data_IF_732132999194
#
_entry.id   IF_732132999194
#
_cell.length_a   1.000
_cell.length_b   1.000
_cell.length_c   1.000
_cell.angle_alpha   90.00
_cell.angle_beta   90.00
_cell.angle_gamma   90.00
#
_symmetry.space_group_name_H-M   'P 1'
#
loop_
_entity.id
_entity.type
_entity.pdbx_description
1 polymer ?
#
# COMPACT_ATOMS: atom_id res chain seq x y z
N UNK A 1 5.79 -6.25 -7.47
CA UNK A 1 5.09 -6.95 -6.39
C UNK A 1 6.04 -7.44 -5.54
N UNK A 2 5.91 -7.18 -4.04
CA UNK A 2 6.84 -8.05 -2.96
C UNK A 2 6.31 -8.88 -2.28
N UNK A 3 6.92 -9.61 -2.01
CA UNK A 3 7.30 -11.05 -0.86
C UNK A 3 6.99 -10.98 0.30
N UNK A 4 6.15 -11.19 1.29
CA UNK A 4 6.63 -10.92 2.60
C UNK A 4 6.89 -11.96 3.20
N UNK A 5 8.45 -11.81 3.72
CA UNK A 5 8.70 -13.08 4.72
C UNK A 5 8.47 -12.73 6.13
N UNK A 6 8.20 -13.74 6.98
CA UNK A 6 8.41 -13.44 8.36
C UNK A 6 10.12 -13.96 8.78
N UNK A 7 10.10 -12.85 9.60
CA UNK A 7 11.47 -12.65 10.67
C UNK A 7 11.68 -13.97 11.66
N UNK A 8 10.63 -14.91 11.42
CA UNK A 8 10.83 -15.94 11.80
C UNK A 8 11.07 -17.45 11.24
N UNK A 9 10.92 -17.15 9.57
CA UNK A 9 11.12 -18.05 8.99
C UNK A 9 12.61 -18.50 8.81
N UNK A 10 14.28 -17.98 9.30
CA UNK A 10 15.16 -18.81 9.41
C UNK A 10 15.33 -19.88 11.09
N UNK A 11 14.84 -19.00 11.54
CA UNK A 11 14.62 -19.94 13.21
C UNK A 11 13.45 -20.97 13.24
N UNK A 12 12.75 -21.09 12.05
CA UNK A 12 11.74 -22.01 12.25
C UNK A 12 12.75 -23.61 12.49
N UNK A 13 12.46 -24.11 13.57
CA UNK A 13 12.62 -25.77 13.62
C UNK A 13 12.55 -26.38 12.52
N UNK A 14 11.29 -26.34 11.69
CA UNK A 14 10.85 -27.52 10.57
C UNK A 14 11.90 -26.93 9.23
N UNK A 15 12.41 -25.98 9.33
CA UNK A 15 12.83 -25.35 8.46
C UNK A 15 14.43 -26.04 8.46
N UNK A 16 15.26 -25.82 9.90
CA UNK A 16 16.28 -26.05 10.14
C UNK A 16 16.86 -27.44 9.64
N UNK A 17 15.69 -28.50 9.98
CA UNK A 17 16.08 -29.68 9.32
C UNK A 17 16.28 -30.23 7.79
N UNK A 18 15.86 -29.36 7.39
CA UNK A 18 16.19 -29.28 6.10
C UNK A 18 17.85 -28.18 5.05
N UNK A 19 18.75 -28.90 4.21
CA UNK A 19 19.07 -27.89 3.74
C UNK A 19 18.99 -26.55 3.16
N UNK A 20 19.74 -25.65 3.25
CA UNK A 20 19.65 -24.73 2.18
C UNK A 20 19.21 -24.42 1.16
N UNK A 21 19.34 -25.31 0.54
CA UNK A 21 19.05 -25.30 -1.06
C UNK A 21 17.10 -25.11 -0.77
N UNK A 22 17.06 -26.60 -0.22
CA UNK A 22 15.49 -26.65 0.19
C UNK A 22 15.08 -25.71 0.45
N UNK A 23 15.52 -24.82 2.22
CA UNK A 23 14.60 -23.38 2.06
C UNK A 23 14.53 -22.18 1.28
N UNK A 24 15.65 -22.08 0.70
CA UNK A 24 15.45 -21.10 -0.05
C UNK A 24 14.49 -21.57 -1.93
N UNK A 25 14.29 -22.44 -2.10
CA UNK A 25 13.25 -23.28 -3.00
C UNK A 25 11.96 -22.60 -2.25
N UNK A 26 11.74 -22.94 -1.05
CA UNK A 26 10.34 -21.91 -0.33
C UNK A 26 10.03 -20.89 -0.78
N UNK A 27 11.36 -19.99 -0.51
CA UNK A 27 11.02 -18.62 -0.88
C UNK A 27 11.18 -17.72 -2.56
N UNK A 28 11.77 -19.56 -3.18
CA UNK A 28 11.12 -18.80 -4.34
C UNK A 28 9.94 -19.07 -5.41
N UNK A 29 9.41 -19.98 -4.26
CA UNK A 29 8.17 -20.53 -4.85
C UNK A 29 6.82 -19.52 -3.96
N UNK A 30 7.15 -19.01 -3.46
CA UNK A 30 6.39 -18.12 -2.38
C UNK A 30 6.58 -16.43 -3.54
N UNK A 31 7.15 -16.03 -3.91
CA UNK A 31 8.20 -14.95 -5.29
C UNK A 31 7.07 -15.59 -6.53
N UNK A 32 7.48 -16.51 -6.74
CA UNK A 32 6.76 -16.70 -7.62
C UNK A 32 5.13 -16.63 -7.99
N UNK A 33 4.91 -17.09 -7.15
CA UNK A 33 3.46 -16.93 -6.72
C UNK A 33 2.88 -16.11 -6.68
N UNK A 34 3.23 -15.27 -5.84
CA UNK A 34 2.92 -13.65 -5.62
C UNK A 34 3.38 -13.12 -7.15
N UNK A 35 4.15 -13.28 -8.06
CA UNK A 35 4.35 -12.69 -9.40
C UNK A 35 2.83 -12.77 -10.02
N UNK A 36 3.23 -14.03 -10.32
CA UNK A 36 1.79 -14.55 -11.02
C UNK A 36 0.13 -14.51 -10.79
N UNK A 37 -0.28 -14.39 -9.06
CA UNK A 37 -1.38 -14.26 -8.18
C UNK A 37 -2.32 -15.69 -8.70
N UNK A 38 -1.26 -16.93 -8.14
CA UNK A 38 -1.80 -18.48 -8.23
C UNK A 38 -2.18 -18.41 -6.58
N UNK A 39 -1.98 -17.71 -5.62
CA UNK A 39 -2.73 -17.94 -4.45
C UNK A 39 -1.94 -18.81 -3.60
N UNK A 40 -0.57 -19.02 -4.06
CA UNK A 40 0.61 -20.15 -3.57
C UNK A 40 -0.02 -21.64 -4.21
N UNK A 41 -0.57 -21.54 -5.13
CA UNK A 41 -0.39 -22.67 -6.15
C UNK A 41 1.07 -23.02 -6.98
N UNK A 42 1.31 -23.95 -7.43
CA UNK A 42 2.98 -23.92 -7.71
C UNK A 42 2.69 -25.44 -8.67
N UNK A 43 2.70 -24.83 -10.38
CA UNK A 43 2.45 -26.38 -10.98
C UNK A 43 3.73 -26.68 -10.78
N UNK A 44 3.68 -28.40 -10.76
CA UNK A 44 4.68 -28.85 -10.50
C UNK A 44 5.84 -29.15 -11.79
N UNK A 45 5.07 -28.85 -12.80
CA UNK A 45 5.83 -28.89 -14.34
C UNK A 45 6.99 -27.46 -14.31
N UNK A 46 6.66 -26.39 -13.66
CA UNK A 46 7.40 -25.32 -13.51
C UNK A 46 8.21 -25.55 -12.58
N UNK A 47 8.68 -26.35 -11.83
CA UNK A 47 9.80 -26.05 -10.51
C UNK A 47 10.97 -26.01 -10.89
N UNK A 48 11.39 -27.08 -11.95
CA UNK A 48 12.74 -26.89 -12.67
C UNK A 48 12.96 -25.20 -13.10
N UNK A 49 11.63 -24.42 -13.59
CA UNK A 49 12.10 -23.44 -14.05
C UNK A 49 12.51 -22.10 -12.97
N UNK A 50 11.80 -22.48 -11.64
CA UNK A 50 11.29 -21.60 -10.43
C UNK A 50 12.46 -21.67 -9.93
N UNK A 51 13.30 -22.73 -9.75
CA UNK A 51 14.25 -22.78 -8.83
C UNK A 51 15.55 -23.91 -9.43
N UNK A 52 16.65 -23.78 -9.08
CA UNK A 52 17.83 -23.89 -9.21
C UNK A 52 18.54 -25.12 -8.55
N UNK A 53 17.21 -25.86 -7.90
CA UNK A 53 17.42 -27.13 -6.89
C UNK A 53 17.90 -28.05 -8.14
N UNK A 54 18.58 -29.05 -7.83
CA UNK A 54 19.12 -29.97 -8.96
C UNK A 54 17.45 -31.32 -9.16
N UNK A 55 16.74 -31.57 -8.34
CA UNK A 55 16.07 -32.25 -7.85
C UNK A 55 14.76 -31.86 -7.93
N UNK A 56 14.47 -30.72 -8.60
CA UNK A 56 13.36 -30.01 -7.90
C UNK A 56 11.86 -30.13 -7.35
N UNK A 57 11.34 -31.62 -7.88
CA UNK A 57 10.39 -32.06 -7.12
C UNK A 57 10.47 -33.19 -6.27
N UNK A 58 11.58 -33.90 -5.56
CA UNK A 58 11.83 -34.65 -4.72
C UNK A 58 12.25 -33.45 -3.24
N UNK A 59 12.97 -32.00 -3.56
CA UNK A 59 13.05 -30.79 -2.92
C UNK A 59 11.58 -30.37 -2.19
N UNK A 60 10.66 -30.19 -3.13
CA UNK A 60 9.54 -30.21 -3.26
C UNK A 60 8.79 -30.80 -2.06
N UNK A 61 8.84 -32.40 -2.59
CA UNK A 61 8.00 -33.30 -1.15
C UNK A 61 9.18 -33.48 0.04
N UNK A 62 10.42 -32.67 0.17
CA UNK A 62 10.69 -32.84 1.71
C UNK A 62 10.23 -31.43 2.26
N UNK A 63 9.58 -30.29 1.40
CA UNK A 63 9.12 -29.22 2.17
C UNK A 63 7.34 -29.69 2.59
N UNK A 64 6.95 -30.35 1.51
CA UNK A 64 5.61 -31.65 1.95
C UNK A 64 5.48 -31.97 2.92
N UNK A 65 6.91 -32.77 3.10
CA UNK A 65 6.70 -33.23 4.64
C UNK A 65 7.20 -32.84 6.40
N UNK A 66 8.17 -31.72 5.62
CA UNK A 66 8.05 -30.47 6.27
C UNK A 66 6.93 -29.72 6.84
N UNK A 67 5.67 -30.01 6.12
CA UNK A 67 4.30 -29.05 6.08
C UNK A 67 4.44 -27.77 5.66
N UNK A 68 4.87 -27.18 4.90
CA UNK A 68 5.11 -26.26 4.14
C UNK A 68 4.40 -25.67 3.00
N UNK A 69 4.16 -27.16 2.19
CA UNK A 69 3.72 -27.71 1.10
C UNK A 69 2.31 -28.15 1.18
N UNK A 70 1.84 -28.27 0.53
CA UNK A 70 0.39 -29.73 0.23
C UNK A 70 0.57 -30.12 -0.74
N UNK A 71 0.31 -31.46 -1.04
CA UNK A 71 0.06 -31.45 -2.48
C UNK A 71 -1.34 -31.42 -3.04
N UNK A 72 -1.51 -31.39 -4.09
CA UNK A 72 -2.88 -31.04 -4.90
C UNK A 72 -2.95 -31.34 -6.17
N UNK A 73 -2.96 -32.65 -6.41
CA UNK A 73 -3.03 -33.43 -6.89
C UNK A 73 -1.65 -33.77 -8.10
N UNK A 74 -1.59 -33.21 -9.12
CA UNK A 74 -0.11 -33.74 -9.71
C UNK A 74 1.05 -31.79 -8.49
N UNK A 75 0.50 -30.81 -8.62
CA UNK A 75 0.47 -29.92 -8.27
C UNK A 75 0.67 -29.61 -6.82
N UNK A 76 1.04 -28.70 -5.95
CA UNK A 76 1.66 -27.47 -5.00
C UNK A 76 1.31 -26.61 -4.41
N UNK A 77 0.81 -26.69 -3.07
CA UNK A 77 0.00 -25.26 -2.43
C UNK A 77 0.80 -24.70 -1.39
N UNK A 78 1.13 -24.17 -1.24
CA UNK A 78 1.83 -23.11 -0.02
C UNK A 78 0.90 -23.17 1.28
N UNK A 79 1.52 -23.75 1.84
CA UNK A 79 0.70 -23.70 3.56
C UNK A 79 0.47 -22.13 3.96
N UNK A 80 -0.61 -21.71 4.40
CA UNK A 80 -0.61 -20.43 5.37
C UNK A 80 -0.40 -19.34 3.82
N UNK A 81 -0.20 -19.29 2.64
CA UNK A 81 -0.04 -18.30 1.99
C UNK A 81 -0.86 -17.11 2.16
N UNK A 82 -2.12 -17.30 2.11
CA UNK A 82 -2.74 -15.74 2.31
C UNK A 82 -2.80 -15.54 3.68
N UNK A 83 -2.38 -16.23 4.63
CA UNK A 83 -2.20 -15.81 5.69
C UNK A 83 -1.05 -14.44 6.09
N UNK A 84 0.01 -14.13 4.94
CA UNK A 84 0.94 -13.18 5.33
C UNK A 84 1.03 -12.48 4.05
N UNK A 85 0.01 -13.26 2.91
CA UNK A 85 0.29 -12.67 1.24
C UNK A 85 -1.30 -12.30 0.92
N UNK A 86 -1.03 -10.80 0.02
CA UNK A 86 -2.63 -10.56 -0.44
C UNK A 86 -2.70 -11.75 -1.76
N UNK A 87 -4.36 -11.91 -1.46
CA UNK A 87 -4.28 -12.46 -2.86
C UNK A 87 -4.63 -12.43 -4.50
N UNK A 88 -4.93 -12.60 -5.31
CA UNK A 88 -5.00 -12.42 -6.21
C UNK A 88 -5.63 -11.48 -6.75
N UNK A 89 -7.24 -11.77 -6.09
CA UNK A 89 -8.42 -10.91 -5.76
C UNK A 89 -8.22 -9.48 -5.73
N UNK A 90 -7.15 -9.68 -3.87
CA UNK A 90 -7.46 -8.39 -3.61
C UNK A 90 -5.61 -7.35 -4.25
N UNK A 91 -5.01 -7.78 -4.82
CA UNK A 91 -4.01 -7.30 -5.76
C UNK A 91 -4.52 -6.88 -7.12
N UNK A 92 -5.21 -7.68 -7.65
CA UNK A 92 -5.92 -6.90 -8.60
C UNK A 92 -7.23 -5.78 -8.41
N UNK A 93 -7.51 -5.94 -7.36
CA UNK A 93 -8.36 -4.76 -6.50
C UNK A 93 -7.82 -3.52 -6.30
N UNK A 94 -6.62 -3.74 -5.55
CA UNK A 94 -5.78 -2.56 -5.41
C UNK A 94 -4.88 -2.17 -6.65
N UNK A 95 -4.62 -2.90 -7.67
CA UNK A 95 -4.31 -2.40 -9.22
C UNK A 95 -5.45 -1.65 -9.88
N UNK A 96 -6.50 -2.04 -9.71
CA UNK A 96 -7.52 -1.27 -10.49
C UNK A 96 -7.89 0.28 -9.72
N UNK A 97 -7.80 -0.09 -8.51
CA UNK A 97 -8.11 1.53 -7.65
C UNK A 97 -6.83 2.28 -7.74
N UNK A 98 -5.94 2.12 -8.06
CA UNK A 98 -4.49 2.27 -8.00
C UNK A 98 -4.02 3.02 -10.01
N UNK A 99 -4.56 2.64 -10.50
CA UNK A 99 -5.23 2.98 -12.10
C UNK A 99 -5.94 4.06 -12.07
N UNK A 100 -6.98 3.92 -11.20
CA UNK A 100 -8.35 4.64 -11.57
C UNK A 100 -7.78 6.37 -10.83
N UNK A 101 -7.00 6.04 -9.57
CA UNK A 101 -6.46 6.73 -9.06
C UNK A 101 -5.49 8.08 -10.10
N UNK A 102 -4.56 7.33 -10.49
CA UNK A 102 -3.43 7.65 -11.90
C UNK A 102 -4.17 8.33 -12.66
N UNK A 103 -5.17 7.49 -13.35
CA UNK A 103 -6.12 8.57 -14.51
C UNK A 103 -6.76 9.28 -14.27
N UNK A 104 -7.10 10.00 -12.58
CA UNK A 104 -7.37 10.97 -12.57
C UNK A 104 -6.86 11.91 -12.51
N UNK A 105 -5.62 12.15 -11.72
CA UNK A 105 -4.65 12.38 -11.38
C UNK A 105 -3.71 13.24 -12.62
N UNK A 106 -3.74 12.22 -13.77
CA UNK A 106 -3.09 12.88 -14.99
C UNK A 106 -4.18 13.36 -15.60
N UNK A 107 -5.68 13.88 -15.75
CA UNK A 107 -6.71 13.97 -16.46
C UNK A 107 -6.59 15.48 -15.57
N UNK A 108 -6.26 15.47 -14.45
CA UNK A 108 -6.27 16.69 -13.53
C UNK A 108 -5.25 17.77 -13.45
N UNK A 109 -4.29 17.28 -13.85
CA UNK A 109 -2.90 17.68 -14.34
C UNK A 109 -2.89 18.31 -15.63
N UNK A 110 -3.41 17.60 -16.91
CA UNK A 110 -3.66 18.53 -18.20
C UNK A 110 -4.79 19.26 -18.34
N UNK A 111 -5.35 19.95 -17.46
CA UNK A 111 -6.53 20.67 -16.89
C UNK A 111 -7.98 19.91 -17.46
N UNK A 112 -8.03 18.66 -17.47
CA UNK A 112 -9.15 17.86 -17.75
C UNK A 112 -9.71 17.99 -16.47
N UNK A 113 -10.56 18.59 -15.86
CA UNK A 113 -11.19 18.40 -14.43
C UNK A 113 -12.29 18.13 -14.51
N UNK A 114 -13.19 16.72 -15.38
CA UNK A 114 -14.39 16.09 -15.75
C UNK A 114 -14.06 14.72 -14.74
N UNK A 115 -13.34 14.26 -14.38
CA UNK A 115 -13.19 12.96 -12.95
C UNK A 115 -13.25 13.63 -11.96
N UNK A 116 -12.88 14.72 -11.48
CA UNK A 116 -12.76 15.61 -10.25
C UNK A 116 -13.75 15.65 -9.36
N UNK A 117 -13.22 15.20 -7.99
CA UNK A 117 -15.15 15.35 -7.47
C UNK A 117 -15.23 16.99 -6.87
N UNK A 118 -16.58 17.73 -7.75
CA UNK A 118 -16.73 18.73 -7.50
C UNK A 118 -16.74 19.44 -6.23
N UNK A 119 -16.96 18.65 -4.83
CA UNK A 119 -16.59 18.91 -3.28
C UNK A 119 -14.78 19.22 -3.24
N UNK A 120 -13.70 19.08 -3.65
CA UNK A 120 -12.58 19.65 -3.68
C UNK A 120 -12.12 20.29 -4.95
N UNK A 121 -12.57 20.17 -5.64
CA UNK A 121 -12.14 20.82 -6.83
C UNK A 121 -12.74 22.12 -7.99
N UNK A 122 -12.34 22.94 -7.25
CA UNK A 122 -12.96 24.65 -7.83
C UNK A 122 -13.56 24.45 -9.23
N UNK A 123 -12.54 23.83 -9.94
CA UNK A 123 -12.69 24.05 -11.46
C UNK A 123 -13.20 22.84 -12.14
N UNK A 124 -13.91 21.86 -11.48
CA UNK A 124 -14.74 21.04 -11.76
C UNK A 124 -15.84 21.61 -11.05
N UNK A 125 -16.05 22.30 -10.48
CA UNK A 125 -17.50 23.02 -9.76
C UNK A 125 -18.44 23.65 -11.14
N UNK A 126 -19.06 23.11 -12.32
CA UNK A 126 -20.01 23.75 -12.70
C UNK A 126 -20.80 25.03 -12.08
N UNK A 127 -20.18 25.90 -11.80
CA UNK A 127 -21.00 27.33 -11.23
C UNK A 127 -22.50 27.14 -12.14
N UNK A 128 -23.24 26.52 -12.11
CA UNK A 128 -24.63 27.73 -12.77
C UNK A 128 -24.28 28.76 -11.98
N UNK A 129 -23.87 29.53 -12.97
CA UNK A 129 -24.00 31.50 -12.26
C UNK A 129 -25.57 31.53 -12.09
N UNK A 130 -25.68 31.58 -10.17
CA UNK A 130 -27.03 32.04 -10.08
C UNK A 130 -26.62 33.60 -10.50
N UNK A 131 -27.50 33.71 -11.26
CA UNK A 131 -27.59 35.21 -11.56
C UNK A 131 -28.45 35.27 -10.34
N UNK A 132 -27.92 36.14 -9.20
CA UNK A 132 -28.71 36.64 -8.49
C UNK A 132 -29.64 38.17 -8.87
N UNK A 133 -30.71 37.62 -9.64
CA UNK A 133 -31.51 38.81 -9.85
C UNK A 133 -32.06 39.21 -8.29
N UNK A 134 -31.06 39.74 -7.31
CA UNK A 134 -31.08 40.49 -6.31
C UNK A 134 -32.02 42.07 -6.89
N UNK A 135 -33.51 42.09 -6.45
CA UNK A 135 -33.94 43.28 -6.61
C UNK A 135 -32.97 44.28 -5.97
N UNK A 136 -33.22 45.50 -6.74
CA UNK A 136 -31.80 46.46 -6.41
C UNK A 136 -32.32 47.23 -4.91
N UNK A 137 -30.98 46.70 -3.96
CA UNK A 137 -30.93 47.53 -2.69
C UNK A 137 -31.77 48.87 -2.23
N UNK A 138 -33.00 48.71 -1.61
CA UNK A 138 -33.63 50.26 -1.17
C UNK A 138 -32.72 51.23 -0.87
N UNK A 139 -32.90 52.38 -0.90
CA UNK A 139 -32.19 53.07 -0.67
C UNK A 139 -31.46 53.23 0.59
N UNK A 140 -30.18 53.71 0.70
CA UNK A 140 -29.41 53.90 2.26
C UNK A 140 -29.98 54.57 3.27
N UNK A 141 -30.21 54.65 4.33
CA UNK A 141 -30.91 55.37 5.21
C UNK A 141 -29.93 56.63 5.73
N UNK A 142 -30.46 58.04 6.05
CA UNK A 142 -29.39 59.38 6.11
C UNK A 142 -28.69 59.25 7.34
N UNK A 143 -27.47 59.47 6.82
CA UNK A 143 -26.19 58.91 7.89
C UNK A 143 -26.14 59.52 9.55
N UNK A 144 -26.84 58.82 10.20
CA UNK A 144 -26.76 58.96 11.43
C UNK A 144 -25.17 58.59 12.38
N UNK A 145 -25.06 59.68 12.65
CA UNK A 145 -23.73 59.86 13.84
C UNK A 145 -23.44 58.39 14.49
N UNK A 146 -22.42 57.73 13.94
CA UNK A 146 -21.57 56.69 14.57
C UNK A 146 -20.30 57.22 15.89
N UNK A 147 -20.44 56.99 17.02
CA UNK A 147 -19.94 57.37 18.41
C UNK A 147 -18.80 56.41 17.73
N UNK A 148 -17.67 56.83 18.08
CA UNK A 148 -16.24 55.95 17.98
C UNK A 148 -16.13 55.62 19.10
N UNK A 149 -16.08 54.26 19.28
CA UNK A 149 -15.74 53.47 20.50
C UNK A 149 -14.17 52.89 20.11
N UNK A 150 -13.45 52.24 21.27
CA UNK A 150 -11.78 52.14 21.63
C UNK A 150 -11.80 51.34 21.33
N UNK A 151 -11.14 50.11 20.58
CA UNK A 151 -10.48 48.93 20.41
C UNK A 151 -10.61 47.79 21.23
N UNK A 152 -10.63 46.63 20.96
CA UNK A 152 -9.61 45.77 22.03
C UNK A 152 -9.98 44.64 21.18
N UNK A 153 -7.95 44.27 21.10
CA UNK A 153 -7.43 43.27 20.95
C UNK A 153 -7.94 42.38 20.29
N UNK A 154 -5.99 41.89 19.59
CA UNK A 154 -6.32 41.06 18.65
C UNK A 154 -5.55 39.77 20.01
N UNK A 155 -6.09 38.44 20.47
CA UNK A 155 -5.49 37.51 20.79
C UNK A 155 -5.46 36.20 19.80
N UNK A 156 -4.06 36.07 18.99
CA UNK A 156 -3.65 34.55 18.15
C UNK A 156 -2.92 34.16 19.31
N UNK A 157 -3.75 32.72 19.64
CA UNK A 157 -2.98 31.38 20.13
C UNK A 157 -2.96 30.67 19.58
N UNK A 158 -2.28 29.67 19.39
CA UNK A 158 -1.13 28.31 18.83
C UNK A 158 -0.88 28.21 17.84
N UNK A 159 -0.39 26.88 17.50
CA UNK A 159 0.39 26.11 18.04
C UNK A 159 1.51 25.47 17.28
N UNK A 160 2.35 24.43 18.21
CA UNK A 160 3.17 23.23 17.29
C UNK A 160 4.51 23.50 17.32
N UNK A 161 5.38 23.21 18.19
CA UNK A 161 6.18 21.90 18.56
C UNK A 161 7.29 21.53 17.60
N UNK A 162 8.23 22.23 17.73
CA UNK A 162 9.14 21.58 17.04
C UNK A 162 9.88 20.28 17.73
N UNK A 163 9.81 18.89 17.08
CA UNK A 163 10.92 18.06 17.54
C UNK A 163 12.28 17.90 17.22
N UNK A 164 13.07 17.46 18.22
CA UNK A 164 14.35 17.32 18.05
C UNK A 164 14.79 16.33 17.88
N UNK A 165 15.64 16.02 16.83
CA UNK A 165 16.25 14.59 16.04
C UNK A 165 17.65 14.33 16.93
N UNK A 166 17.48 13.76 18.15
CA UNK A 166 18.80 12.75 19.03
C UNK A 166 19.89 12.18 17.97
N UNK A 167 20.52 12.06 17.50
CA UNK A 167 21.22 11.02 17.03
C UNK A 167 22.13 9.60 17.73
N UNK A 168 21.20 9.02 17.57
CA UNK A 168 21.79 7.51 18.12
C UNK A 168 23.00 7.31 17.59
N UNK A 169 24.07 7.19 18.59
CA UNK A 169 25.68 6.66 18.35
C UNK A 169 25.58 5.17 18.49
N UNK A 170 26.37 4.87 16.76
CA UNK A 170 26.79 3.25 16.93
C UNK A 170 27.78 2.90 17.46
N UNK A 171 28.10 2.42 19.02
CA UNK A 171 29.37 1.77 19.14
C UNK A 171 29.66 0.14 19.06
N UNK A 172 30.38 0.30 17.97
CA UNK A 172 30.82 -1.25 17.67
C UNK A 172 31.88 -2.14 18.54
N UNK A 173 31.79 -2.78 19.52
CA UNK A 173 32.80 -3.83 19.46
C UNK A 173 33.91 -4.23 19.09
N UNK A 174 35.42 -4.07 19.26
CA UNK A 174 36.10 -4.29 18.42
C UNK A 174 36.52 -6.21 19.19
N UNK A 175 37.38 -7.26 17.95
CA UNK A 175 37.52 -8.19 18.78
C UNK A 175 36.72 -9.48 18.68
N UNK A 176 36.83 -10.37 18.20
CA UNK A 176 38.31 -11.49 17.81
C UNK A 176 38.55 -11.56 16.64
#
# INVERSE_FOLDING_TARGET
MWTKLSDDLPDNPRLLTLTRSIRWMLVELMIWSNKHGTDGLVPCALLGRISDELEPAAAADLLVGAGFLNRDGSDYVIVGFLDDQPSAADTARIRALTNERSRRQRQHRNGDHSLCDARYCQQSRVTSRVSNDYPPDPPDPPEGTRAVGPGKGAASSGSALGRTHSPVEVIYPAGW
#
